data_IF_816387094178
#
_entry.id   IF_816387094178
#
_cell.length_a   1.000
_cell.length_b   1.000
_cell.length_c   1.000
_cell.angle_alpha   90.00
_cell.angle_beta   90.00
_cell.angle_gamma   90.00
#
_symmetry.space_group_name_H-M   'P 1'
#
loop_
_entity.id
_entity.type
_entity.pdbx_description
1 polymer ?
#
# COMPACT_ATOMS: atom_id res chain seq x y z
N UNK A 1 19.40 13.66 3.19
CA UNK A 1 18.72 12.25 2.49
C UNK A 1 19.53 11.09 2.87
N UNK A 2 19.20 9.83 3.39
CA UNK A 2 19.97 8.68 3.37
C UNK A 2 19.23 8.18 2.19
N UNK A 3 20.56 7.01 1.09
CA UNK A 3 19.94 5.79 0.31
C UNK A 3 20.33 4.53 1.58
N UNK A 4 19.54 3.56 1.64
CA UNK A 4 20.20 2.56 2.26
C UNK A 4 19.61 1.66 1.27
N UNK A 5 20.58 0.27 0.70
CA UNK A 5 20.47 -0.91 0.40
C UNK A 5 19.68 -1.58 1.17
N UNK A 6 18.95 -2.38 0.88
CA UNK A 6 17.90 -3.76 1.20
C UNK A 6 17.38 -4.22 0.11
N UNK A 7 17.02 -5.66 1.09
CA UNK A 7 16.58 -7.01 0.59
C UNK A 7 15.36 -7.59 1.53
N UNK A 8 14.36 -7.83 1.05
CA UNK A 8 13.25 -8.86 1.71
C UNK A 8 13.35 -10.32 1.34
N UNK A 9 13.92 -11.56 2.12
CA UNK A 9 13.53 -12.79 1.12
C UNK A 9 14.79 -12.62 -0.06
N UNK A 10 15.82 -12.07 0.12
CA UNK A 10 16.95 -12.04 -1.01
C UNK A 10 16.33 -11.23 -2.10
N UNK A 11 14.83 -10.52 -2.08
CA UNK A 11 14.21 -9.67 -2.93
C UNK A 11 14.51 -8.50 -3.08
N UNK A 12 15.19 -7.58 -4.35
CA UNK A 12 15.40 -6.58 -4.58
C UNK A 12 13.98 -5.69 -4.23
N UNK A 13 13.24 -6.24 -4.56
CA UNK A 13 11.66 -5.38 -4.91
C UNK A 13 11.36 -5.90 -3.28
N UNK A 14 11.54 -4.40 -2.52
CA UNK A 14 11.30 -4.39 -1.07
C UNK A 14 9.54 -3.97 -1.00
N UNK A 15 9.14 -3.04 -1.79
CA UNK A 15 7.79 -2.59 -2.20
C UNK A 15 6.43 -3.96 -2.34
N UNK A 16 6.90 -5.25 -2.59
CA UNK A 16 6.34 -6.46 -3.04
C UNK A 16 5.54 -7.09 -1.50
N UNK A 17 6.85 -6.77 -0.35
CA UNK A 17 6.39 -7.56 0.31
C UNK A 17 5.84 -6.54 1.86
N UNK A 18 6.39 -5.17 1.68
CA UNK A 18 6.43 -4.13 2.77
C UNK A 18 5.84 -3.32 2.21
N UNK A 19 4.96 -2.43 3.20
CA UNK A 19 4.56 -1.20 3.02
C UNK A 19 4.44 -0.42 4.47
N UNK A 20 4.74 0.64 4.09
CA UNK A 20 4.96 1.82 5.41
C UNK A 20 4.14 3.26 4.98
N UNK A 21 3.63 4.03 6.18
CA UNK A 21 3.32 5.37 6.22
C UNK A 21 4.22 6.20 7.48
N UNK A 22 4.26 7.15 7.51
CA UNK A 22 4.79 7.85 8.27
C UNK A 22 5.34 7.35 9.90
N UNK A 23 4.39 6.59 10.45
CA UNK A 23 4.48 5.88 11.47
C UNK A 23 4.75 4.67 11.76
N UNK A 24 4.57 4.12 10.63
CA UNK A 24 4.75 2.39 10.74
C UNK A 24 5.07 1.63 9.63
N UNK A 25 5.63 0.77 9.52
CA UNK A 25 6.17 -0.30 8.05
C UNK A 25 5.23 -1.86 9.05
N UNK A 26 4.35 -2.18 7.75
CA UNK A 26 3.92 -3.21 7.78
C UNK A 26 4.64 -4.56 7.12
N UNK A 27 5.38 -5.60 7.89
CA UNK A 27 6.27 -6.40 7.70
C UNK A 27 5.73 -8.03 6.89
N UNK A 28 6.18 -9.10 6.56
CA UNK A 28 5.57 -10.07 6.55
C UNK A 28 5.83 -10.96 7.64
N UNK A 29 4.70 -11.35 8.76
CA UNK A 29 4.31 -12.48 9.69
C UNK A 29 5.86 -13.48 9.28
N UNK A 30 6.74 -14.01 10.41
CA UNK A 30 8.19 -14.59 10.24
C UNK A 30 8.98 -14.20 9.30
N UNK A 31 9.22 -12.78 8.92
CA UNK A 31 10.22 -11.61 8.44
C UNK A 31 11.30 -11.78 9.82
N UNK A 32 12.73 -11.76 9.41
CA UNK A 32 13.61 -11.94 10.74
C UNK A 32 13.38 -10.51 11.76
N UNK A 33 13.38 -10.73 12.94
CA UNK A 33 13.34 -9.13 13.61
C UNK A 33 14.30 -8.42 13.51
N UNK A 34 15.89 -8.79 13.15
CA UNK A 34 16.49 -8.11 13.67
C UNK A 34 16.98 -7.13 11.73
N UNK A 35 16.81 -8.12 11.03
CA UNK A 35 16.29 -6.91 10.14
C UNK A 35 14.75 -6.22 9.98
N UNK A 36 14.03 -6.49 10.26
CA UNK A 36 13.10 -5.81 10.32
C UNK A 36 12.87 -4.48 11.33
N UNK A 37 14.16 -4.16 12.34
CA UNK A 37 14.43 -3.78 13.14
C UNK A 37 14.78 -2.01 12.56
N UNK A 38 16.39 -3.05 11.73
CA UNK A 38 16.80 -2.40 10.80
C UNK A 38 15.88 -1.71 9.88
N UNK A 39 14.98 -2.18 9.09
CA UNK A 39 14.62 -1.66 8.49
C UNK A 39 13.41 -0.47 9.10
N UNK A 40 13.10 -0.67 10.20
CA UNK A 40 12.13 0.47 10.65
C UNK A 40 13.11 1.86 11.15
N UNK A 41 14.02 1.36 12.03
CA UNK A 41 15.30 2.61 12.27
C UNK A 41 15.75 3.34 11.06
N UNK A 42 15.76 2.51 10.07
CA UNK A 42 15.63 3.18 8.59
C UNK A 42 14.70 4.53 8.10
N UNK A 43 13.72 3.78 8.58
CA UNK A 43 12.24 4.71 8.19
C UNK A 43 12.24 5.95 9.44
N UNK A 44 12.66 5.30 10.73
CA UNK A 44 12.30 6.38 12.05
C UNK A 44 10.61 5.46 12.65
N UNK A 45 10.09 4.72 12.16
CA UNK A 45 8.79 4.36 12.14
C UNK A 45 8.85 2.95 12.70
N UNK A 46 7.25 2.57 13.68
CA UNK A 46 7.26 1.12 14.30
C UNK A 46 6.99 -0.04 13.61
N UNK A 47 7.32 -1.21 13.79
CA UNK A 47 7.17 -2.08 13.25
C UNK A 47 5.66 -3.08 13.34
N UNK A 48 5.16 -3.52 12.38
CA UNK A 48 3.73 -4.17 12.56
C UNK A 48 4.08 -5.69 11.55
N UNK A 49 3.89 -6.97 12.12
CA UNK A 49 3.99 -7.95 11.65
C UNK A 49 2.39 -8.22 11.30
N UNK A 50 2.52 -8.79 9.90
CA UNK A 50 1.64 -8.95 9.64
C UNK A 50 1.35 -10.33 8.38
N UNK A 51 0.16 -10.84 7.99
CA UNK A 51 -0.33 -11.07 6.52
C UNK A 51 -1.52 -10.77 6.62
N UNK A 52 -1.86 -10.86 4.88
CA UNK A 52 -2.86 -10.45 4.27
C UNK A 52 -3.98 -11.82 3.34
N UNK A 53 -4.41 -11.97 3.59
CA UNK A 53 -5.17 -13.35 2.95
C UNK A 53 -4.26 -14.48 2.68
N UNK A 54 -3.70 -14.96 4.16
CA UNK A 54 -2.73 -15.95 4.31
C UNK A 54 -1.43 -15.46 3.73
N UNK A 55 -1.02 -14.54 3.20
CA UNK A 55 0.15 -13.90 1.87
C UNK A 55 1.37 -12.73 2.44
N UNK A 56 2.39 -13.29 2.00
CA UNK A 56 3.26 -12.10 2.39
C UNK A 56 3.49 -10.83 1.55
N UNK A 57 2.77 -10.85 0.67
CA UNK A 57 2.41 -9.81 -0.05
C UNK A 57 2.02 -8.83 0.01
N UNK A 58 2.70 -8.42 1.49
CA UNK A 58 1.62 -6.67 1.72
C UNK A 58 1.54 -5.50 0.78
N UNK A 59 2.46 -5.79 -0.37
CA UNK A 59 2.83 -4.44 -1.09
C UNK A 59 1.70 -4.58 -2.33
N UNK A 60 0.93 -5.52 -3.10
CA UNK A 60 -0.13 -5.79 -3.68
C UNK A 60 -1.19 -5.66 -2.67
N UNK A 61 -1.16 -6.42 -1.85
CA UNK A 61 -2.64 -6.43 -0.94
C UNK A 61 -2.85 -4.98 0.26
N UNK A 62 -2.17 -4.38 0.28
CA UNK A 62 -2.32 -3.44 1.07
C UNK A 62 -2.67 -2.20 0.59
N UNK A 63 -3.25 -0.80 0.68
CA UNK A 63 -3.45 0.33 0.17
C UNK A 63 -3.34 1.04 1.67
N UNK A 64 -2.05 2.31 2.46
CA UNK A 64 -1.99 2.43 3.70
C UNK A 64 -1.22 3.98 3.13
N UNK A 65 -2.17 5.12 4.25
CA UNK A 65 -1.65 6.38 4.50
C UNK A 65 -1.40 6.20 5.96
N UNK A 66 -1.49 7.50 6.12
CA UNK A 66 -1.73 8.02 7.86
C UNK A 66 -3.20 7.65 8.43
N UNK A 67 -3.60 8.25 7.46
CA UNK A 67 -5.76 7.86 8.24
C UNK A 67 -6.08 6.51 7.73
N UNK A 68 -5.69 5.83 7.37
CA UNK A 68 -6.38 4.73 6.96
C UNK A 68 -5.48 3.63 6.67
N UNK A 69 -6.10 2.64 5.86
CA UNK A 69 -5.55 0.99 5.87
C UNK A 69 -7.04 0.29 4.57
N UNK A 70 -6.78 0.21 3.32
CA UNK A 70 -7.42 -0.55 2.77
C UNK A 70 -7.16 -1.97 2.28
N UNK A 71 -7.82 -3.01 2.72
CA UNK A 71 -7.42 -4.75 2.30
C UNK A 71 -8.81 -4.72 1.30
N UNK A 72 -8.00 -6.16 0.41
CA UNK A 72 -8.81 -6.77 -0.31
C UNK A 72 -9.66 -7.55 0.58
N UNK A 73 -10.89 -7.86 -0.51
CA UNK A 73 -12.15 -8.11 0.13
C UNK A 73 -12.04 -9.90 0.77
N UNK A 74 -10.87 -10.46 0.16
CA UNK A 74 -10.04 -11.63 0.74
C UNK A 74 -9.20 -11.78 2.16
N UNK A 75 -9.40 -11.06 2.72
CA UNK A 75 -8.72 -10.82 3.98
C UNK A 75 -9.80 -10.87 4.64
N UNK A 76 -9.45 -12.31 6.38
CA UNK A 76 -10.08 -11.92 7.13
C UNK A 76 -10.37 -11.47 7.85
N UNK A 77 -11.79 -11.58 8.53
CA UNK A 77 -11.90 -10.65 10.15
C UNK A 77 -10.79 -10.57 10.55
N UNK A 78 -10.09 -11.79 11.42
CA UNK A 78 -8.85 -11.83 12.26
C UNK A 78 -8.15 -10.68 12.12
N UNK A 79 -7.13 -11.18 10.72
CA UNK A 79 -6.46 -10.18 9.65
C UNK A 79 -6.91 -8.36 10.37
N UNK A 80 -7.78 -8.26 9.24
CA UNK A 80 -8.84 -6.80 10.04
C UNK A 80 -8.17 -6.29 11.42
N UNK A 81 -9.50 -7.09 12.23
CA UNK A 81 -9.03 -6.73 13.64
C UNK A 81 -7.81 -6.82 14.27
N UNK A 82 -7.08 -7.60 14.13
CA UNK A 82 -5.25 -7.27 14.31
C UNK A 82 -4.61 -6.40 13.84
N UNK A 83 -4.92 -5.92 12.55
CA UNK A 83 -4.80 -4.58 11.81
C UNK A 83 -5.00 -3.57 12.40
N UNK A 84 -6.20 -3.31 12.67
CA UNK A 84 -7.00 -2.31 13.79
C UNK A 84 -6.39 -2.07 15.14
N UNK A 85 -5.84 -2.87 15.82
CA UNK A 85 -5.38 -3.23 17.09
C UNK A 85 -4.17 -2.55 16.86
N UNK A 86 -3.14 -2.79 16.31
CA UNK A 86 -1.56 -3.08 16.14
C UNK A 86 -1.23 -1.58 15.68
N UNK A 87 -2.19 -1.23 14.33
CA UNK A 87 -1.95 0.10 13.96
C UNK A 87 -2.89 1.37 14.63
N UNK A 88 -3.64 1.48 14.87
CA UNK A 88 -4.57 2.24 15.40
C UNK A 88 -5.29 3.30 14.08
N UNK A 89 -5.53 2.47 12.80
CA UNK A 89 -5.76 2.99 11.51
C UNK A 89 -7.17 2.77 11.12
N UNK A 90 -7.85 3.04 10.74
CA UNK A 90 -9.62 2.88 10.12
C UNK A 90 -8.96 1.65 8.88
N UNK A 91 -9.19 0.72 9.32
CA UNK A 91 -8.79 -0.18 8.67
C UNK A 91 -9.81 -0.94 7.64
N UNK A 92 -10.23 -1.15 6.81
CA UNK A 92 -11.27 -2.01 6.05
C UNK A 92 -11.08 -2.42 4.82
N UNK A 93 -12.08 -3.51 4.27
CA UNK A 93 -12.40 -4.80 2.88
C UNK A 93 -12.44 -3.44 2.76
N UNK A 94 -12.16 -3.46 1.29
CA UNK A 94 -12.39 -2.44 -0.46
C UNK A 94 -13.82 -3.29 -0.73
N UNK A 95 -14.64 -2.94 -0.88
CA UNK A 95 -15.84 -3.61 -1.56
C UNK A 95 -16.08 -3.32 -3.39
N UNK A 96 -15.06 -4.80 -3.34
CA UNK A 96 -14.48 -4.96 -5.02
C UNK A 96 -14.47 -5.95 -5.61
N UNK A 97 -14.16 -7.01 -6.49
CA UNK A 97 -14.14 -8.05 -6.63
C UNK A 97 -12.26 -8.36 -7.06
N UNK A 98 -11.42 -7.10 -6.52
CA UNK A 98 -9.99 -7.39 -7.01
C UNK A 98 -9.34 -7.61 -6.23
N UNK A 99 -8.07 -8.34 -5.99
CA UNK A 99 -7.38 -8.58 -4.75
C UNK A 99 -6.61 -8.02 -4.41
N UNK A 100 -5.60 -7.61 -5.78
CA UNK A 100 -3.73 -7.05 -5.90
C UNK A 100 -4.55 -5.66 -5.32
N UNK A 101 -5.15 -5.00 -4.52
CA UNK A 101 -5.48 -3.52 -4.76
C UNK A 101 -4.44 -2.60 -4.14
N UNK A 102 -3.37 -3.11 -4.17
CA UNK A 102 -2.38 -2.27 -3.74
C UNK A 102 -1.60 -1.89 -5.22
N UNK A 103 -2.28 -2.83 -6.69
CA UNK A 103 -1.46 -2.64 -7.82
C UNK A 103 -2.56 -1.40 -8.01
N UNK A 104 -3.54 -1.27 -7.98
CA UNK A 104 -4.90 -0.53 -8.32
C UNK A 104 -5.19 0.46 -7.69
N UNK A 105 -4.56 1.17 -6.77
CA UNK A 105 -4.59 2.04 -5.81
C UNK A 105 -3.22 2.94 -5.58
N UNK A 106 -2.69 4.36 -5.26
CA UNK A 106 -1.86 4.38 -4.70
C UNK A 106 -2.20 5.89 -3.96
N UNK A 107 -1.60 6.14 -2.28
CA UNK A 107 -1.90 6.73 -1.70
C UNK A 107 -0.71 7.54 -1.38
N UNK A 108 -1.16 8.76 -0.77
CA UNK A 108 -0.25 9.63 -0.18
C UNK A 108 -1.69 10.18 1.15
N UNK A 109 -1.30 11.00 2.01
CA UNK A 109 -1.93 12.07 2.87
C UNK A 109 -2.52 13.43 2.20
N UNK A 110 -2.50 13.76 1.22
CA UNK A 110 -2.89 14.57 0.25
C UNK A 110 -4.04 14.21 -1.12
N UNK A 111 -3.72 13.11 -1.57
CA UNK A 111 -4.61 12.12 -2.22
C UNK A 111 -4.14 10.89 -2.81
N UNK A 112 -5.23 10.72 -3.56
CA UNK A 112 -4.97 8.96 -4.24
C UNK A 112 -5.32 9.34 -5.44
N UNK A 113 -4.54 7.72 -6.31
CA UNK A 113 -5.09 7.67 -7.67
C UNK A 113 -5.32 5.97 -7.54
N UNK A 114 -6.97 6.16 -8.11
CA UNK A 114 -7.32 5.06 -8.35
C UNK A 114 -7.11 4.71 -10.04
N UNK A 115 -7.30 3.18 -10.15
CA UNK A 115 -7.37 2.60 -11.02
C UNK A 115 -8.99 3.15 -11.61
N UNK A 116 -9.47 3.22 -12.90
CA UNK A 116 -10.82 3.49 -13.92
C UNK A 116 -11.43 1.85 -13.69
N UNK A 117 -10.85 0.69 -13.26
CA UNK A 117 -11.71 -0.20 -12.73
C UNK A 117 -12.33 -0.15 -11.61
N UNK A 118 -12.11 0.81 -10.60
CA UNK A 118 -13.17 1.00 -9.52
C UNK A 118 -13.82 1.88 -9.79
N UNK A 119 -15.16 1.69 -9.47
CA UNK A 119 -16.20 2.87 -9.72
C UNK A 119 -17.27 2.68 -8.37
N UNK A 120 -18.00 3.73 -8.51
CA UNK A 120 -19.00 4.21 -7.48
C UNK A 120 -18.93 3.87 -6.10
N UNK A 121 -19.22 2.85 -5.10
CA UNK A 121 -19.08 2.42 -3.96
C UNK A 121 -17.72 2.25 -3.59
N UNK A 122 -16.84 1.18 -4.21
CA UNK A 122 -15.66 1.28 -4.10
C UNK A 122 -14.74 2.63 -4.05
N UNK A 123 -14.94 3.52 -5.01
CA UNK A 123 -13.82 4.49 -5.22
C UNK A 123 -14.65 5.74 -3.96
N UNK A 124 -15.82 5.69 -3.24
CA UNK A 124 -16.30 6.56 -2.23
C UNK A 124 -15.62 5.81 -1.16
N UNK A 125 -15.31 4.60 -1.05
CA UNK A 125 -14.79 4.01 0.54
C UNK A 125 -13.30 4.21 0.29
N UNK A 126 -12.92 4.41 -1.08
CA UNK A 126 -11.34 4.78 -1.26
C UNK A 126 -10.68 6.36 -0.63
N UNK A 127 -11.84 7.03 -0.61
CA UNK A 127 -11.62 8.22 -0.26
C UNK A 127 -12.13 8.36 1.32
N UNK A 128 -13.14 7.98 1.70
CA UNK A 128 -13.66 7.57 2.79
C UNK A 128 -12.67 7.11 4.39
N UNK A 129 -12.20 5.75 3.71
CA UNK A 129 -10.86 4.91 4.57
C UNK A 129 -9.80 5.98 4.52
N UNK A 130 -9.00 6.36 3.54
CA UNK A 130 -8.14 7.00 3.88
C UNK A 130 -8.00 8.74 3.69
N UNK A 131 -9.27 8.90 3.91
CA UNK A 131 -9.25 10.33 4.46
C UNK A 131 -9.12 12.03 3.61
N UNK A 132 -9.05 11.01 1.95
CA UNK A 132 -8.04 12.32 0.98
C UNK A 132 -9.37 11.88 -0.04
N UNK A 133 -9.18 12.89 -1.36
CA UNK A 133 -9.55 13.38 -2.66
C UNK A 133 -9.11 11.97 -3.47
N UNK A 134 -9.67 11.37 -4.45
CA UNK A 134 -9.46 10.47 -4.97
C UNK A 134 -9.53 10.80 -6.47
N UNK A 135 -8.98 10.69 -7.45
CA UNK A 135 -8.86 10.99 -8.75
C UNK A 135 -8.47 9.41 -9.30
N UNK A 136 -9.68 9.16 -10.46
CA UNK A 136 -9.29 8.15 -11.62
C UNK A 136 -8.39 8.20 -12.72
N UNK A 137 -7.29 7.74 -13.18
CA UNK A 137 -6.89 7.65 -13.90
C UNK A 137 -5.98 6.67 -14.34
N UNK A 138 -5.16 6.41 -15.69
CA UNK A 138 -4.31 5.46 -16.04
C UNK A 138 -3.33 5.84 -16.25
N UNK A 139 -1.42 4.91 -16.29
CA UNK A 139 -0.63 5.74 -16.45
C UNK A 139 -0.14 4.78 -17.67
N UNK A 140 0.39 5.91 -18.37
CA UNK A 140 0.63 5.23 -19.94
C UNK A 140 -0.43 4.63 -20.79
N UNK A 141 -1.12 4.49 -20.24
CA UNK A 141 -2.75 3.71 -20.58
C UNK A 141 -3.07 2.37 -19.90
N UNK A 142 -2.13 2.28 -18.88
CA UNK A 142 -2.36 1.13 -18.09
C UNK A 142 -3.04 1.40 -16.88
N UNK A 143 -4.53 0.27 -16.37
CA UNK A 143 -5.14 0.24 -15.55
C UNK A 143 -4.12 0.02 -13.70
N UNK A 144 -3.18 -0.33 -14.27
CA UNK A 144 -2.32 -0.81 -13.03
C UNK A 144 -1.95 0.26 -11.98
N UNK A 145 -2.30 1.26 -11.81
CA UNK A 145 -1.73 2.65 -11.67
C UNK A 145 -1.32 2.65 -10.13
N UNK A 146 -1.45 1.87 -9.11
CA UNK A 146 -0.68 2.00 -8.04
C UNK A 146 0.89 0.89 -8.04
N UNK A 147 0.82 -0.12 -8.89
CA UNK A 147 1.97 -0.25 -9.22
C UNK A 147 3.11 0.23 -10.22
N UNK A 148 2.50 1.27 -10.94
CA UNK A 148 3.59 2.65 -11.75
C UNK A 148 3.52 3.42 -11.09
N UNK A 149 3.60 3.35 -9.84
CA UNK A 149 3.84 5.05 -8.76
C UNK A 149 3.98 4.79 -7.75
N UNK A 150 4.86 4.89 -6.89
CA UNK A 150 5.32 5.36 -5.68
C UNK A 150 5.37 6.56 -4.73
N UNK A 151 4.79 6.72 -4.00
CA UNK A 151 4.06 7.62 -3.44
C UNK A 151 4.33 8.07 -1.72
N UNK A 152 5.38 9.52 -1.67
CA UNK A 152 5.38 10.03 -0.58
C UNK A 152 4.34 11.34 -0.11
N UNK A 153 4.36 11.55 1.11
CA UNK A 153 3.72 13.11 1.51
C UNK A 153 4.75 14.24 0.41
N UNK A 154 6.14 13.88 0.33
CA UNK A 154 6.89 14.68 -0.02
C UNK A 154 6.78 14.82 -1.60
N UNK A 155 6.57 14.30 -2.70
CA UNK A 155 6.43 13.93 -3.78
C UNK A 155 5.88 11.88 -4.23
N UNK A 156 6.23 11.66 -5.89
CA UNK A 156 5.90 10.85 -6.14
C UNK A 156 6.85 10.62 -7.61
N UNK A 157 6.94 9.36 -7.51
CA UNK A 157 7.81 8.64 -8.60
C UNK A 157 6.93 7.80 -9.70
N UNK A 158 6.84 8.24 -10.86
CA UNK A 158 6.18 7.72 -12.09
C UNK A 158 7.16 6.44 -12.47
N UNK A 159 6.43 5.46 -12.88
CA UNK A 159 6.68 5.17 -14.11
C UNK A 159 7.41 5.55 -15.29
N UNK A 160 8.35 5.44 -16.19
CA UNK A 160 8.36 6.36 -17.06
C UNK A 160 8.09 5.81 -18.65
N UNK A 161 6.42 5.72 -18.44
CA UNK A 161 6.25 4.84 -19.83
C UNK A 161 5.92 5.70 -21.03
N UNK A 162 6.50 5.46 -22.22
CA UNK A 162 7.08 6.20 -23.28
C UNK A 162 5.00 7.11 -23.71
N UNK A 163 4.85 8.39 -23.67
CA UNK A 163 3.28 8.64 -24.30
C UNK A 163 3.97 8.28 -26.00
N UNK A 164 3.22 7.09 -26.13
CA UNK A 164 2.93 6.64 -27.85
C UNK A 164 2.04 8.63 -28.21
N UNK A 165 2.74 9.02 -28.39
CA UNK A 165 2.02 10.11 -29.52
C UNK A 165 1.56 9.56 -30.56
N UNK A 166 0.34 9.71 -31.01
CA UNK A 166 -0.61 9.42 -31.98
C UNK A 166 -0.22 10.39 -32.88
#
# INVERSE_FOLDING_TARGET
MAIYRYTVYKSPNIGIFVKANDSIILVPSGFAETKTEKLADYLQVSEVYASIAGTRLLGPMAVINNNGMLLPPIATDDEVQMLKQSTHLNVERVKSKFTAIGNLIVTNDNGAIVSPLFKGEADRQVQDVLGVPSSSMTVGGFVQTGSMIVATNGGAGVHPMPLRTR
#
